data_IF_271002922991
#
_entry.id   IF_271002922991
#
_cell.length_a   1.000
_cell.length_b   1.000
_cell.length_c   1.000
_cell.angle_alpha   90.00
_cell.angle_beta   90.00
_cell.angle_gamma   90.00
#
_symmetry.space_group_name_H-M   'P 1'
#
loop_
_entity.id
_entity.type
_entity.pdbx_description
1 polymer ?
#
# COMPACT_ATOMS: atom_id res chain seq x y z
N UNK A 1 -9.87 -59.81 -14.19
CA UNK A 1 -11.15 -60.15 -14.58
C UNK A 1 -11.85 -59.45 -14.22
N UNK A 2 -12.45 -58.41 -15.46
CA UNK A 2 -13.41 -58.07 -16.59
C UNK A 2 -15.00 -57.80 -15.37
N UNK A 3 -15.80 -56.35 -15.89
CA UNK A 3 -15.46 -55.66 -17.19
C UNK A 3 -16.40 -54.22 -16.72
N UNK A 4 -16.51 -53.56 -17.49
CA UNK A 4 -17.12 -52.36 -17.93
C UNK A 4 -18.63 -52.33 -17.67
N UNK A 5 -19.00 -50.71 -18.28
CA UNK A 5 -19.00 -49.67 -18.78
C UNK A 5 -20.46 -48.88 -18.96
N UNK A 6 -20.41 -47.82 -18.84
CA UNK A 6 -21.57 -46.77 -19.27
C UNK A 6 -20.82 -45.38 -18.96
N UNK A 7 -20.70 -45.45 -19.77
CA UNK A 7 -20.28 -44.53 -21.49
C UNK A 7 -21.57 -43.35 -21.40
N UNK A 8 -21.72 -42.60 -21.02
CA UNK A 8 -22.74 -41.76 -21.78
C UNK A 8 -21.90 -40.08 -22.12
N UNK A 9 -21.78 -40.77 -23.97
CA UNK A 9 -21.74 -39.47 -24.48
C UNK A 9 -22.82 -38.37 -24.88
N UNK A 10 -22.76 -37.05 -25.07
CA UNK A 10 -23.51 -36.31 -25.58
C UNK A 10 -22.35 -35.58 -26.27
N UNK A 11 -21.98 -35.45 -26.82
CA UNK A 11 -21.57 -34.46 -28.29
C UNK A 11 -22.12 -33.07 -27.83
N UNK A 12 -21.19 -31.58 -27.35
CA UNK A 12 -20.65 -31.14 -28.94
C UNK A 12 -21.10 -30.08 -29.56
N UNK A 13 -20.54 -29.05 -29.56
CA UNK A 13 -20.93 -27.66 -30.36
C UNK A 13 -19.90 -26.89 -29.74
N UNK A 14 -19.08 -26.59 -30.83
CA UNK A 14 -18.31 -25.78 -30.80
C UNK A 14 -18.47 -24.33 -31.24
N UNK A 15 -18.51 -23.40 -29.83
CA UNK A 15 -18.12 -22.12 -30.66
C UNK A 15 -17.11 -20.98 -30.10
N UNK A 16 -16.20 -21.31 -31.01
CA UNK A 16 -15.10 -20.65 -31.21
C UNK A 16 -15.33 -19.07 -31.03
N UNK A 17 -15.06 -18.35 -30.58
CA UNK A 17 -15.07 -16.60 -29.96
C UNK A 17 -14.24 -16.33 -28.95
N UNK A 18 -12.88 -15.72 -29.78
CA UNK A 18 -11.79 -15.21 -28.74
C UNK A 18 -11.68 -14.88 -27.75
N UNK A 19 -11.15 -15.97 -26.92
CA UNK A 19 -10.32 -16.33 -25.58
C UNK A 19 -9.32 -15.55 -25.53
N UNK A 20 -8.86 -14.40 -26.08
CA UNK A 20 -7.01 -13.53 -25.65
C UNK A 20 -6.94 -12.74 -24.95
N UNK A 21 -6.22 -13.02 -24.35
CA UNK A 21 -5.28 -11.62 -23.68
C UNK A 21 -5.94 -10.91 -22.13
N UNK A 22 -5.85 -11.79 -21.08
CA UNK A 22 -4.96 -11.66 -19.64
C UNK A 22 -5.43 -13.05 -19.11
N UNK A 23 -5.61 -14.50 -19.49
CA UNK A 23 -5.16 -15.12 -18.47
C UNK A 23 -3.78 -15.02 -18.37
N UNK A 24 -2.57 -14.84 -17.29
CA UNK A 24 -1.80 -14.96 -16.79
C UNK A 24 -1.76 -15.81 -15.59
N UNK A 25 -1.35 -17.39 -16.00
CA UNK A 25 -0.66 -18.62 -15.37
C UNK A 25 -1.67 -19.01 -14.35
N UNK A 26 -2.18 -20.35 -15.03
CA UNK A 26 -2.19 -21.75 -13.74
C UNK A 26 -2.66 -21.56 -12.85
N UNK A 27 -3.98 -21.54 -12.67
CA UNK A 27 -5.06 -21.67 -11.86
C UNK A 27 -4.89 -23.54 -11.21
N UNK A 28 -4.36 -23.80 -9.74
CA UNK A 28 -4.38 -24.61 -8.95
C UNK A 28 -5.95 -24.31 -8.39
N UNK A 29 -6.73 -25.08 -8.48
CA UNK A 29 -7.70 -25.16 -7.36
C UNK A 29 -7.25 -25.28 -5.77
N UNK A 30 -7.47 -24.39 -4.55
CA UNK A 30 -7.10 -24.66 -3.54
C UNK A 30 -8.12 -26.36 -3.51
N UNK A 31 -7.44 -26.67 -3.00
CA UNK A 31 -7.51 -28.22 -2.61
C UNK A 31 -8.44 -28.40 -1.68
N UNK A 32 -9.64 -29.28 -1.54
CA UNK A 32 -10.67 -29.21 -0.61
C UNK A 32 -9.67 -29.17 1.31
N UNK A 33 -10.22 -28.74 1.95
CA UNK A 33 -9.75 -28.98 3.41
C UNK A 33 -9.49 -29.63 4.17
N UNK A 34 -10.46 -31.09 3.51
CA UNK A 34 -10.09 -32.63 3.90
C UNK A 34 -8.85 -33.27 3.28
N UNK A 35 -8.02 -32.25 2.34
CA UNK A 35 -6.94 -33.01 1.71
C UNK A 35 -5.05 -32.70 1.88
N UNK A 36 -5.37 -31.24 2.40
CA UNK A 36 -4.07 -30.75 2.65
C UNK A 36 -3.37 -30.84 3.74
N UNK A 37 -3.61 -31.78 4.39
CA UNK A 37 -2.43 -32.40 5.40
C UNK A 37 -1.45 -32.89 5.49
N UNK A 38 -1.18 -33.44 3.81
CA UNK A 38 -0.83 -34.55 3.41
C UNK A 38 0.21 -34.18 2.25
N UNK A 39 0.11 -33.05 1.43
CA UNK A 39 0.59 -33.08 0.42
C UNK A 39 1.89 -31.79 0.01
N UNK A 40 1.72 -30.56 0.91
CA UNK A 40 2.05 -29.33 0.87
C UNK A 40 4.31 -29.27 1.32
N UNK A 41 4.32 -30.43 1.88
CA UNK A 41 5.83 -30.31 2.31
C UNK A 41 6.37 -30.66 1.57
N UNK A 42 6.33 -31.50 -0.04
CA UNK A 42 7.07 -32.16 -0.65
C UNK A 42 7.34 -31.28 -1.66
N UNK A 43 6.72 -30.04 -1.85
CA UNK A 43 6.75 -29.45 -3.49
C UNK A 43 7.26 -27.90 -3.39
N UNK A 44 7.90 -27.55 -2.05
CA UNK A 44 8.06 -25.86 -1.89
C UNK A 44 9.92 -26.19 -1.77
N UNK A 45 10.47 -27.26 -1.60
CA UNK A 45 12.01 -27.25 -1.79
C UNK A 45 12.73 -27.41 -2.68
N UNK A 46 11.77 -27.57 -3.98
CA UNK A 46 12.60 -27.43 -5.38
C UNK A 46 12.52 -25.89 -5.97
N UNK A 47 12.04 -24.96 -5.34
CA UNK A 47 11.99 -23.99 -6.14
C UNK A 47 12.39 -22.02 -5.59
N UNK A 48 13.20 -22.52 -4.07
CA UNK A 48 13.71 -21.53 -3.84
C UNK A 48 15.27 -21.58 -3.92
N UNK A 49 15.73 -21.30 -5.41
CA UNK A 49 16.63 -20.53 -5.82
C UNK A 49 16.75 -19.95 -7.22
N UNK A 50 16.49 -18.74 -6.84
CA UNK A 50 16.36 -17.47 -7.71
C UNK A 50 15.55 -16.26 -7.23
N UNK A 51 16.12 -15.12 -7.50
CA UNK A 51 15.21 -13.94 -6.76
C UNK A 51 15.94 -13.34 -5.29
N UNK A 52 17.07 -12.90 -4.98
CA UNK A 52 17.22 -11.36 -5.53
C UNK A 52 16.71 -10.59 -5.40
N UNK A 53 16.90 -9.64 -4.12
CA UNK A 53 16.84 -8.34 -3.33
C UNK A 53 16.19 -7.40 -4.57
N UNK A 54 15.38 -6.23 -4.47
CA UNK A 54 15.03 -5.40 -3.90
C UNK A 54 14.12 -4.73 -2.77
N UNK A 55 14.22 -3.50 -2.67
CA UNK A 55 13.62 -2.74 -1.61
C UNK A 55 12.71 -1.35 -2.21
N UNK A 56 11.69 -1.10 -0.86
CA UNK A 56 10.66 -0.33 -0.99
C UNK A 56 9.62 0.35 -1.85
N UNK A 57 8.41 -0.07 -0.86
CA UNK A 57 7.58 0.80 -0.57
C UNK A 57 6.47 0.45 0.13
N UNK A 58 6.10 1.35 1.30
CA UNK A 58 5.17 1.46 2.66
C UNK A 58 5.35 2.08 3.29
N UNK A 59 5.61 3.36 3.16
CA UNK A 59 4.48 4.20 4.07
C UNK A 59 4.33 5.65 3.77
N UNK A 60 3.22 5.29 3.60
CA UNK A 60 1.73 6.78 3.34
C UNK A 60 0.62 6.25 4.19
N UNK A 61 0.47 6.59 5.11
CA UNK A 61 -1.21 7.00 5.73
C UNK A 61 -1.11 7.31 7.11
N UNK A 62 -0.99 8.57 7.59
CA UNK A 62 -1.31 8.61 9.27
C UNK A 62 -1.69 9.92 9.30
N UNK A 63 -2.52 10.38 8.77
CA UNK A 63 -2.97 12.13 9.45
C UNK A 63 -3.96 11.95 11.07
N UNK A 64 -3.78 12.94 11.66
CA UNK A 64 -4.59 13.94 11.68
C UNK A 64 -4.92 15.69 11.70
N UNK A 65 -6.05 15.94 11.98
CA UNK A 65 -6.15 17.61 11.55
C UNK A 65 -5.86 18.33 12.91
N UNK A 66 -5.79 19.21 12.76
CA UNK A 66 -5.89 20.40 14.07
C UNK A 66 -5.68 21.67 13.25
N UNK A 67 -7.07 22.63 12.99
CA UNK A 67 -7.14 23.76 12.89
C UNK A 67 -6.82 24.65 13.50
N UNK A 68 -5.94 25.92 13.45
CA UNK A 68 -5.98 27.08 14.06
C UNK A 68 -6.25 28.12 12.83
N UNK A 69 -6.81 29.18 13.02
CA UNK A 69 -7.10 30.27 12.04
C UNK A 69 -5.70 31.15 12.19
N UNK A 70 -5.21 31.66 11.08
CA UNK A 70 -4.67 32.77 11.24
C UNK A 70 -4.87 34.35 10.08
N UNK A 71 -4.92 35.42 11.05
CA UNK A 71 -5.91 36.29 9.84
C UNK A 71 -5.10 36.65 9.01
N UNK A 72 -5.62 37.47 7.93
CA UNK A 72 -4.95 38.53 6.92
C UNK A 72 -4.34 39.53 7.64
N UNK A 73 -3.31 39.93 7.29
CA UNK A 73 -2.58 41.12 6.30
C UNK A 73 -1.69 41.41 5.68
N UNK A 74 -1.71 41.21 4.16
CA UNK A 74 -1.09 41.49 3.45
C UNK A 74 -0.67 43.02 3.33
N UNK A 75 0.84 43.67 3.71
CA UNK A 75 1.13 45.01 3.30
C UNK A 75 1.33 45.01 1.45
N UNK A 76 1.00 45.99 0.72
CA UNK A 76 1.31 46.17 -0.75
C UNK A 76 2.65 46.46 -1.19
N UNK A 77 3.10 45.24 -2.29
CA UNK A 77 4.37 45.98 -3.06
C UNK A 77 4.40 47.23 -3.82
N UNK A 78 5.12 48.30 -3.41
CA UNK A 78 5.35 49.47 -4.32
C UNK A 78 5.61 48.98 -5.77
N UNK A 79 4.92 49.35 -6.61
CA UNK A 79 5.26 49.36 -8.41
C UNK A 79 6.16 50.49 -8.44
N UNK A 80 7.28 50.14 -9.10
CA UNK A 80 8.12 50.81 -10.07
C UNK A 80 7.27 51.50 -11.10
N UNK A 81 7.06 52.82 -11.12
CA UNK A 81 6.29 53.29 -12.21
C UNK A 81 6.15 54.92 -12.04
N UNK A 82 7.15 55.85 -12.22
CA UNK A 82 7.31 57.13 -13.46
C UNK A 82 8.30 58.01 -13.33
N UNK A 83 8.90 58.00 -14.62
CA UNK A 83 9.66 58.77 -15.30
C UNK A 83 9.01 60.07 -15.76
N UNK A 84 9.60 61.16 -15.50
CA UNK A 84 9.49 62.45 -16.30
C UNK A 84 8.29 63.52 -15.97
N UNK A 85 8.73 64.46 -15.23
CA UNK A 85 8.94 65.87 -16.17
C UNK A 85 9.47 66.92 -15.15
N UNK A 86 10.12 67.88 -15.34
CA UNK A 86 10.63 69.11 -14.89
C UNK A 86 9.83 70.18 -14.32
N UNK A 87 10.12 71.35 -13.24
CA UNK A 87 10.40 72.65 -13.63
C UNK A 87 11.09 73.31 -11.86
N UNK A 88 12.14 73.75 -12.11
CA UNK A 88 12.02 75.20 -11.69
C UNK A 88 12.36 75.60 -10.04
N UNK A 89 13.99 75.94 -10.24
CA UNK A 89 14.39 77.45 -9.73
C UNK A 89 15.79 77.29 -9.18
N UNK A 90 16.27 78.14 -9.45
CA UNK A 90 17.31 79.05 -8.88
C UNK A 90 17.97 79.07 -7.47
N UNK A 91 18.75 78.84 -6.71
CA UNK A 91 19.54 79.28 -6.13
C UNK A 91 21.09 78.84 -5.88
N UNK A 92 22.08 79.79 -6.21
CA UNK A 92 23.84 79.55 -6.08
C UNK A 92 23.95 79.50 -4.48
N UNK A 93 24.91 78.88 -4.22
CA UNK A 93 25.53 79.64 -3.21
C UNK A 93 26.71 78.47 -2.50
N UNK A 94 27.92 78.61 -2.98
CA UNK A 94 29.16 78.18 -2.68
C UNK A 94 29.39 77.27 -1.10
N UNK A 95 29.32 76.02 -0.98
CA UNK A 95 30.09 75.43 0.42
C UNK A 95 31.58 74.79 -0.40
N UNK A 96 32.46 75.02 -0.12
CA UNK A 96 33.59 74.20 -0.03
C UNK A 96 33.42 72.65 0.79
N UNK A 97 34.94 71.97 0.10
CA UNK A 97 35.24 70.66 -0.06
C UNK A 97 35.64 70.73 1.40
N UNK A 98 35.14 69.47 2.32
CA UNK A 98 34.96 68.69 2.94
C UNK A 98 34.41 67.42 2.83
N UNK A 99 33.99 66.84 2.06
CA UNK A 99 33.70 65.18 1.68
C UNK A 99 34.72 64.63 2.12
N UNK A 100 34.98 64.60 3.57
CA UNK A 100 35.52 63.56 4.30
C UNK A 100 34.87 61.81 3.73
N UNK A 101 36.71 61.73 3.81
CA UNK A 101 37.12 59.91 2.74
C UNK A 101 36.29 59.46 3.03
N UNK A 102 35.54 58.65 2.83
CA UNK A 102 34.18 57.95 2.88
C UNK A 102 34.79 56.58 2.95
N UNK A 103 35.31 56.46 4.07
CA UNK A 103 35.16 55.05 5.01
C UNK A 103 33.94 54.17 5.00
N UNK A 104 33.60 53.93 4.32
CA UNK A 104 32.43 52.85 3.93
C UNK A 104 33.40 51.48 4.49
N UNK A 105 32.84 51.60 6.06
CA UNK A 105 33.80 50.31 6.89
C UNK A 105 33.50 49.43 5.82
N UNK A 106 34.54 48.30 5.78
CA UNK A 106 34.65 47.38 5.14
C UNK A 106 33.93 46.60 5.92
N UNK A 107 32.57 45.84 5.64
CA UNK A 107 31.94 45.15 6.65
C UNK A 107 32.60 43.95 7.54
N UNK A 108 32.46 44.24 8.84
CA UNK A 108 32.85 42.71 9.54
C UNK A 108 32.83 41.21 9.04
N UNK A 109 33.89 40.52 8.20
CA UNK A 109 34.14 39.02 7.98
C UNK A 109 32.90 39.04 8.10
N UNK A 110 32.82 38.36 9.23
CA UNK A 110 31.90 38.13 10.10
C UNK A 110 29.75 38.18 9.38
N UNK A 111 29.56 39.78 9.31
CA UNK A 111 28.46 40.31 9.11
C UNK A 111 28.71 40.26 7.25
N UNK A 112 29.59 39.94 6.80
CA UNK A 112 29.87 39.75 5.51
C UNK A 112 29.16 38.17 4.83
N UNK A 113 29.51 37.46 5.59
CA UNK A 113 29.17 35.70 5.48
C UNK A 113 27.99 35.52 6.19
N UNK A 114 27.31 36.46 7.26
CA UNK A 114 25.90 36.46 7.37
C UNK A 114 24.57 36.88 6.25
N UNK A 115 25.67 38.04 6.00
CA UNK A 115 24.47 38.68 4.55
C UNK A 115 24.69 37.66 3.12
N UNK A 116 26.03 36.70 3.19
CA UNK A 116 25.68 36.21 2.04
C UNK A 116 24.76 34.80 2.06
N UNK A 117 24.61 34.30 3.51
CA UNK A 117 24.05 33.22 4.30
C UNK A 117 22.46 33.91 3.95
N UNK A 118 22.54 34.93 4.40
CA UNK A 118 20.75 35.83 3.71
C UNK A 118 20.29 36.05 2.37
N UNK A 119 21.31 36.31 1.71
CA UNK A 119 21.17 36.29 0.16
C UNK A 119 21.15 34.56 -0.52
N UNK A 120 21.73 33.92 -0.13
CA UNK A 120 22.02 33.08 -0.75
C UNK A 120 20.00 31.51 -0.27
N UNK A 121 19.83 32.14 1.01
CA UNK A 121 18.54 31.64 1.77
C UNK A 121 17.19 32.70 0.77
N UNK A 122 17.67 33.62 1.04
CA UNK A 122 16.29 34.70 -0.26
C UNK A 122 16.32 34.01 -1.49
N UNK A 123 16.94 34.07 -2.10
CA UNK A 123 17.71 33.10 -3.51
C UNK A 123 16.46 31.73 -3.53
N UNK A 124 16.93 31.11 -2.25
CA UNK A 124 16.52 29.68 -2.17
C UNK A 124 15.02 29.72 -1.97
N UNK A 125 14.69 30.59 -1.31
CA UNK A 125 13.05 30.70 -0.79
C UNK A 125 12.56 31.51 -2.48
N UNK A 126 12.76 32.48 -3.17
CA UNK A 126 12.32 32.76 -4.17
C UNK A 126 12.40 31.69 -5.51
N UNK A 127 13.56 30.92 -5.31
CA UNK A 127 13.23 29.71 -6.26
C UNK A 127 11.70 28.39 -5.69
N UNK A 128 12.50 28.42 -4.57
CA UNK A 128 11.06 27.56 -3.71
C UNK A 128 9.79 27.86 -4.20
N UNK A 129 9.14 29.38 -4.05
CA UNK A 129 8.42 29.63 -4.31
C UNK A 129 7.49 29.83 -5.35
N UNK A 130 8.25 29.74 -7.07
CA UNK A 130 8.26 29.62 -7.84
C UNK A 130 7.96 28.30 -8.10
N UNK A 131 9.01 27.08 -7.33
CA UNK A 131 8.50 25.81 -7.99
C UNK A 131 7.17 25.45 -7.46
N UNK A 132 7.12 25.94 -6.15
CA UNK A 132 5.31 25.49 -5.50
C UNK A 132 4.45 26.35 -6.32
N UNK A 133 4.81 27.51 -6.97
CA UNK A 133 3.67 28.12 -7.94
C UNK A 133 3.53 27.00 -9.26
N UNK A 134 4.52 26.74 -9.47
CA UNK A 134 4.48 25.80 -10.99
C UNK A 134 3.76 24.21 -10.85
N UNK A 135 3.97 23.48 -9.37
CA UNK A 135 3.69 22.58 -9.13
C UNK A 135 2.36 22.87 -8.81
N UNK A 136 1.56 24.00 -8.25
CA UNK A 136 0.42 24.33 -7.67
C UNK A 136 -0.58 24.11 -9.39
N UNK A 137 0.03 24.97 -10.21
CA UNK A 137 -0.88 25.27 -10.90
C UNK A 137 -0.63 23.87 -12.06
N UNK A 138 0.35 23.04 -12.05
CA UNK A 138 0.12 22.13 -12.68
C UNK A 138 -0.42 21.21 -12.16
N UNK A 139 -1.17 21.06 -10.69
CA UNK A 139 -1.74 20.10 -9.76
C UNK A 139 -3.36 20.92 -10.46
N UNK A 140 -3.74 21.76 -10.83
CA UNK A 140 -5.06 22.12 -10.97
C UNK A 140 -5.60 22.12 -12.18
N UNK A 141 -4.28 22.11 -12.93
CA UNK A 141 -4.79 22.27 -14.65
C UNK A 141 -4.92 20.46 -14.97
N UNK A 142 -4.02 19.64 -14.25
CA UNK A 142 -4.47 17.83 -14.00
C UNK A 142 -5.40 17.70 -13.56
N UNK A 143 -6.05 18.14 -12.45
CA UNK A 143 -7.19 17.63 -11.81
C UNK A 143 -8.25 18.69 -12.44
N UNK A 144 -8.18 20.06 -13.17
CA UNK A 144 -9.13 19.89 -14.15
C UNK A 144 -9.34 19.00 -15.34
N UNK A 145 -8.14 18.88 -15.95
CA UNK A 145 -8.52 17.60 -17.00
C UNK A 145 -8.97 16.78 -16.95
N UNK A 146 -8.48 15.97 -15.76
CA UNK A 146 -8.99 14.70 -15.06
C UNK A 146 -10.64 14.95 -14.73
N UNK A 147 -11.19 16.05 -14.01
CA UNK A 147 -12.39 16.19 -13.67
C UNK A 147 -13.28 16.35 -15.34
N UNK A 148 -12.64 16.88 -16.11
CA UNK A 148 -13.39 16.69 -17.43
C UNK A 148 -13.43 15.69 -18.16
N UNK A 149 -12.08 15.12 -17.92
CA UNK A 149 -12.42 13.80 -18.80
C UNK A 149 -13.27 12.82 -18.39
N UNK A 150 -13.19 12.61 -17.31
CA UNK A 150 -14.39 11.64 -16.45
C UNK A 150 -15.70 12.15 -16.22
N UNK A 151 -15.73 13.80 -16.75
CA UNK A 151 -17.33 14.10 -17.10
C UNK A 151 -17.72 13.52 -18.03
N UNK A 152 -16.70 13.66 -19.27
CA UNK A 152 -17.20 13.49 -20.50
C UNK A 152 -17.70 11.96 -20.41
N UNK A 153 -16.93 11.22 -20.03
CA UNK A 153 -17.22 9.51 -19.05
C UNK A 153 -18.22 8.99 -18.97
N UNK A 154 -18.18 10.29 -17.80
CA UNK A 154 -19.97 9.83 -17.12
C UNK A 154 -20.98 10.05 -18.10
N UNK A 155 -21.04 10.84 -19.19
CA UNK A 155 -21.69 11.22 -19.65
C UNK A 155 -22.25 10.23 -21.08
N UNK A 156 -20.90 9.26 -21.46
CA UNK A 156 -20.88 8.37 -22.39
C UNK A 156 -21.21 7.53 -22.04
N UNK A 157 -21.07 7.10 -20.84
CA UNK A 157 -21.76 5.40 -20.14
C UNK A 157 -22.73 5.95 -19.34
N UNK A 158 -23.35 6.36 -18.69
CA UNK A 158 -24.40 6.94 -17.84
C UNK A 158 -25.03 5.90 -16.83
N UNK A 159 -25.80 4.92 -16.82
CA UNK A 159 -26.28 4.27 -15.57
C UNK A 159 -25.39 3.00 -15.82
N UNK A 160 -24.50 2.85 -16.72
CA UNK A 160 -24.07 1.59 -16.27
C UNK A 160 -22.76 1.24 -15.85
N UNK A 161 -22.49 2.83 -14.95
CA UNK A 161 -21.18 2.54 -14.29
C UNK A 161 -21.95 2.22 -12.82
N UNK A 162 -22.73 2.71 -12.75
CA UNK A 162 -24.04 2.48 -11.43
C UNK A 162 -24.24 0.84 -11.53
N UNK A 163 -24.35 0.48 -12.73
CA UNK A 163 -24.86 -1.28 -12.70
C UNK A 163 -23.69 -2.23 -12.80
N UNK A 164 -22.37 -1.39 -12.82
CA UNK A 164 -21.31 -2.40 -12.83
C UNK A 164 -20.74 -2.30 -11.13
N UNK A 165 -21.10 -1.24 -10.55
CA UNK A 165 -20.42 -0.90 -8.87
C UNK A 165 -20.44 -1.95 -8.42
N UNK A 166 -21.36 -2.82 -8.30
CA UNK A 166 -21.45 -4.13 -7.36
C UNK A 166 -20.87 -4.92 -7.67
N UNK A 167 -20.05 -5.41 -9.13
CA UNK A 167 -18.76 -6.44 -9.73
C UNK A 167 -17.61 -6.18 -9.17
N UNK A 168 -17.91 -4.54 -9.16
CA UNK A 168 -16.30 -4.39 -9.36
C UNK A 168 -16.17 -4.31 -6.99
N UNK A 169 -17.14 -3.84 -6.31
CA UNK A 169 -16.84 -3.73 -5.16
C UNK A 169 -16.48 -5.44 -4.56
N UNK A 170 -17.39 -6.41 -5.41
CA UNK A 170 -17.47 -7.90 -4.75
C UNK A 170 -15.73 -8.38 -5.65
N UNK A 171 -15.14 -7.67 -5.73
CA UNK A 171 -14.07 -7.88 -6.83
C UNK A 171 -12.86 -7.70 -6.13
N UNK A 172 -13.01 -6.04 -5.17
CA UNK A 172 -12.08 -6.24 -4.39
C UNK A 172 -11.89 -6.36 -3.22
N UNK A 173 -13.48 -6.56 -2.57
CA UNK A 173 -13.25 -7.65 -1.40
C UNK A 173 -12.98 -9.01 -1.48
N UNK A 174 -13.41 -9.38 -2.64
CA UNK A 174 -12.67 -10.91 -2.97
C UNK A 174 -10.98 -11.47 -2.86
N UNK A 175 -10.21 -9.63 -3.24
CA UNK A 175 -9.03 -9.58 -3.60
C UNK A 175 -8.38 -9.73 -2.25
N UNK A 176 -9.04 -8.59 -0.89
CA UNK A 176 -8.68 -8.15 0.38
C UNK A 176 -8.73 -9.36 1.05
N UNK A 177 -10.07 -10.54 0.83
CA UNK A 177 -10.20 -11.40 1.60
C UNK A 177 -8.95 -12.88 1.14
N UNK A 178 -8.82 -12.85 -0.14
CA UNK A 178 -7.64 -13.52 -0.40
C UNK A 178 -6.24 -13.25 -0.25
N UNK A 179 -5.91 -12.04 0.31
CA UNK A 179 -4.28 -11.51 1.21
C UNK A 179 -4.61 -11.96 2.31
N UNK A 180 -6.40 -12.26 3.38
CA UNK A 180 -6.08 -12.31 4.72
C UNK A 180 -6.43 -13.90 4.49
N UNK A 181 -6.98 -14.49 3.71
CA UNK A 181 -6.94 -16.01 3.65
C UNK A 181 -5.26 -16.38 3.74
N UNK A 182 -4.69 -15.75 3.15
CA UNK A 182 -2.90 -16.23 2.65
C UNK A 182 -2.31 -15.91 4.11
N UNK A 183 -2.47 -14.92 4.86
CA UNK A 183 -1.72 -14.32 5.98
C UNK A 183 -2.46 -15.30 7.19
N UNK A 184 -3.76 -15.62 7.12
CA UNK A 184 -3.94 -16.34 8.07
C UNK A 184 -3.41 -18.31 8.16
N UNK A 185 -3.47 -18.66 6.78
CA UNK A 185 -3.00 -19.42 6.86
C UNK A 185 -1.53 -19.52 7.26
N UNK A 186 -0.55 -18.85 7.07
CA UNK A 186 0.97 -18.11 7.75
C UNK A 186 0.93 -18.78 9.36
N UNK A 187 -0.02 -17.60 9.46
CA UNK A 187 -0.36 -17.69 11.11
C UNK A 187 -0.64 -18.92 12.07
N UNK A 188 -1.41 -19.55 11.16
CA UNK A 188 -2.13 -20.99 11.63
C UNK A 188 -0.65 -22.06 11.19
N UNK A 189 0.16 -21.54 10.28
CA UNK A 189 1.10 -22.57 10.35
C UNK A 189 1.94 -22.37 10.87
N UNK A 190 2.67 -21.15 11.23
CA UNK A 190 3.34 -20.85 12.77
C UNK A 190 2.85 -20.99 13.93
N UNK A 191 1.86 -20.96 14.14
CA UNK A 191 1.01 -21.88 15.11
C UNK A 191 1.47 -22.94 15.66
N UNK A 192 1.37 -24.32 14.11
CA UNK A 192 1.66 -25.11 14.34
C UNK A 192 2.67 -25.76 14.76
N UNK A 193 3.66 -25.07 13.72
CA UNK A 193 5.03 -25.18 13.86
C UNK A 193 5.17 -24.76 15.75
N UNK A 194 5.11 -23.56 16.17
CA UNK A 194 5.02 -23.40 17.74
C UNK A 194 4.79 -24.80 18.57
N UNK A 195 3.41 -25.04 18.55
CA UNK A 195 2.73 -25.99 19.20
C UNK A 195 3.99 -27.38 18.98
N UNK A 196 4.15 -28.18 17.82
CA UNK A 196 5.31 -28.70 17.77
C UNK A 196 6.54 -29.38 18.32
N UNK A 197 7.02 -27.68 18.44
CA UNK A 197 8.51 -26.98 18.95
C UNK A 197 7.91 -27.20 20.88
N UNK A 198 6.82 -26.78 20.83
CA UNK A 198 6.12 -27.03 22.12
C UNK A 198 6.27 -28.06 23.22
N UNK A 199 5.73 -29.05 22.52
CA UNK A 199 5.81 -30.72 22.55
C UNK A 199 6.88 -31.25 22.42
N UNK A 200 7.98 -31.00 21.65
CA UNK A 200 9.00 -31.35 21.82
C UNK A 200 10.00 -31.26 23.04
N UNK A 201 9.81 -29.76 23.91
CA UNK A 201 10.09 -29.02 24.99
C UNK A 201 9.55 -30.03 26.06
N UNK A 202 8.07 -30.46 26.05
CA UNK A 202 8.01 -31.52 27.00
C UNK A 202 8.84 -33.36 27.00
N UNK A 203 8.84 -33.41 25.56
CA UNK A 203 9.89 -34.67 25.49
C UNK A 203 11.10 -35.02 25.72
N UNK A 204 12.02 -33.54 25.25
CA UNK A 204 13.08 -33.66 25.79
C UNK A 204 13.42 -33.07 27.41
N UNK A 205 12.21 -32.97 27.98
CA UNK A 205 12.01 -32.71 30.00
C UNK A 205 11.93 -33.77 30.28
N UNK A 206 11.14 -34.82 29.69
CA UNK A 206 10.88 -36.29 30.18
C UNK A 206 12.05 -36.96 30.01
N UNK A 207 12.76 -36.95 28.48
CA UNK A 207 14.20 -37.76 29.00
C UNK A 207 14.95 -37.28 29.58
N UNK A 208 15.47 -36.45 29.62
CA UNK A 208 16.33 -35.36 30.93
C UNK A 208 16.10 -35.72 31.96
N UNK A 209 14.62 -35.79 32.92
CA UNK A 209 14.32 -36.79 33.85
C UNK A 209 14.90 -38.39 33.90
N UNK A 210 14.54 -38.71 33.31
CA UNK A 210 14.90 -40.55 32.90
C UNK A 210 16.02 -40.21 32.87
N UNK A 211 16.93 -39.59 32.39
CA UNK A 211 18.19 -39.90 32.17
C UNK A 211 19.47 -39.76 33.40
N UNK A 212 19.04 -38.48 33.77
CA UNK A 212 19.43 -37.83 35.33
C UNK A 212 19.45 -39.12 36.27
N UNK A 213 18.55 -40.19 36.74
CA UNK A 213 17.77 -40.72 37.55
C UNK A 213 17.72 -39.93 38.58
N UNK A 214 17.65 -39.25 38.27
CA UNK A 214 16.95 -38.02 39.51
C UNK A 214 15.74 -37.51 39.90
N UNK A 215 15.62 -38.09 41.73
CA UNK A 215 13.76 -37.61 42.40
C UNK A 215 13.55 -36.42 41.46
N UNK A 216 12.39 -36.19 41.56
CA UNK A 216 11.98 -35.72 41.07
C UNK A 216 11.63 -34.24 42.00
N UNK A 217 12.50 -33.15 42.10
CA UNK A 217 12.85 -31.65 42.51
C UNK A 217 12.12 -30.77 42.13
N UNK A 218 11.90 -29.93 42.78
CA UNK A 218 10.99 -28.91 42.68
C UNK A 218 11.84 -27.72 40.86
N UNK A 219 12.63 -28.00 41.26
CA UNK A 219 13.08 -27.49 39.83
C UNK A 219 12.58 -28.47 38.65
N UNK A 220 13.07 -29.51 38.71
CA UNK A 220 12.33 -30.17 37.32
C UNK A 220 10.91 -30.14 37.18
N UNK A 221 10.01 -29.93 38.66
CA UNK A 221 8.92 -30.38 38.49
C UNK A 221 8.04 -28.70 38.05
N UNK A 222 9.05 -27.88 38.14
CA UNK A 222 8.82 -26.27 37.59
C UNK A 222 8.80 -26.47 35.62
N UNK A 223 9.83 -27.04 35.58
CA UNK A 223 10.72 -27.41 34.23
C UNK A 223 9.28 -27.82 33.39
N UNK A 224 8.86 -29.06 34.13
CA UNK A 224 7.89 -30.40 33.32
C UNK A 224 6.47 -28.79 33.30
N UNK A 225 5.73 -28.35 34.43
CA UNK A 225 4.93 -27.13 34.48
C UNK A 225 4.85 -26.69 33.82
N UNK A 226 5.57 -25.80 33.36
CA UNK A 226 6.00 -24.92 32.48
C UNK A 226 6.22 -25.09 31.18
N UNK A 227 6.83 -26.57 30.98
CA UNK A 227 6.38 -27.02 29.59
C UNK A 227 5.22 -27.57 28.96
N UNK A 228 5.00 -28.20 30.02
CA UNK A 228 3.22 -28.50 29.93
C UNK A 228 2.00 -27.11 29.30
N UNK A 229 2.26 -26.23 30.39
CA UNK A 229 1.49 -25.03 30.37
C UNK A 229 1.52 -24.23 28.85
N UNK A 230 2.86 -24.38 27.97
CA UNK A 230 3.15 -23.77 27.21
C UNK A 230 2.46 -24.67 25.85
N UNK A 231 2.84 -26.32 26.28
CA UNK A 231 2.18 -26.93 25.07
C UNK A 231 0.19 -26.77 24.89
N UNK A 232 -0.23 -26.60 25.93
CA UNK A 232 -1.66 -25.78 26.26
C UNK A 232 -1.79 -24.76 25.24
N UNK A 233 -1.02 -23.63 25.81
CA UNK A 233 -0.91 -22.28 25.16
C UNK A 233 -1.07 -22.64 23.86
N UNK A 234 0.11 -23.18 23.18
CA UNK A 234 0.37 -23.18 21.85
C UNK A 234 -0.68 -24.15 21.59
N UNK A 235 -1.16 -25.23 21.84
CA UNK A 235 -2.61 -25.90 21.03
C UNK A 235 -3.45 -24.94 21.63
N UNK A 236 -4.26 -23.89 22.37
CA UNK A 236 -5.28 -22.64 22.25
C UNK A 236 -5.15 -21.90 21.02
N UNK A 237 -3.94 -21.65 21.02
CA UNK A 237 -3.48 -20.43 19.59
C UNK A 237 -3.10 -20.89 18.43
N UNK A 238 -2.91 -22.63 18.35
CA UNK A 238 -3.30 -23.19 17.09
C UNK A 238 -4.87 -23.61 16.73
N UNK A 239 -5.26 -24.19 17.36
CA UNK A 239 -6.72 -23.89 17.64
C UNK A 239 -7.71 -23.06 17.13
N UNK A 240 -7.22 -21.67 17.80
CA UNK A 240 -7.63 -20.17 17.33
C UNK A 240 -7.56 -19.81 16.02
N UNK A 241 -6.30 -19.78 15.20
CA UNK A 241 -5.83 -19.46 14.27
C UNK A 241 -6.43 -20.41 12.93
N UNK A 242 -6.52 -22.04 13.35
CA UNK A 242 -7.09 -23.05 12.13
C UNK A 242 -8.66 -22.41 11.95
N UNK A 243 -9.54 -22.17 13.25
CA UNK A 243 -10.61 -21.77 13.06
C UNK A 243 -11.20 -20.14 12.04
N UNK A 244 -10.33 -19.32 12.37
CA UNK A 244 -9.82 -18.10 11.61
C UNK A 244 -9.77 -18.75 9.91
N UNK A 245 -8.81 -19.17 10.13
CA UNK A 245 -8.32 -19.38 8.35
C UNK A 245 -9.46 -20.45 7.69
N UNK A 246 -10.09 -20.72 8.43
CA UNK A 246 -11.14 -21.77 7.75
C UNK A 246 -12.10 -20.97 7.56
N UNK A 247 -12.70 -19.93 8.66
CA UNK A 247 -13.73 -18.70 8.10
C UNK A 247 -13.68 -17.89 7.53
N UNK A 248 -11.98 -17.55 7.42
CA UNK A 248 -11.55 -16.12 6.39
C UNK A 248 -11.49 -17.04 5.03
N UNK A 249 -11.09 -18.49 4.59
CA UNK A 249 -11.22 -19.20 3.67
C UNK A 249 -12.62 -19.40 2.85
N UNK A 250 -13.92 -19.15 3.80
CA UNK A 250 -15.25 -19.38 3.37
C UNK A 250 -16.13 -18.41 2.92
N UNK A 251 -15.69 -17.34 3.39
CA UNK A 251 -15.61 -16.02 2.97
C UNK A 251 -15.16 -15.68 1.97
N UNK A 252 -13.79 -15.98 1.77
CA UNK A 252 -13.58 -15.44 0.22
C UNK A 252 -14.14 -16.70 -1.01
N UNK A 253 -14.08 -17.69 -0.52
CA UNK A 253 -14.77 -18.59 -1.76
C UNK A 253 -16.42 -18.07 -1.93
N UNK A 254 -17.08 -17.68 -0.96
CA UNK A 254 -18.42 -16.77 -0.72
C UNK A 254 -18.51 -15.53 -1.78
N UNK A 255 -17.31 -14.92 -1.27
CA UNK A 255 -16.96 -13.54 -2.37
C UNK A 255 -16.90 -14.25 -3.97
N UNK A 256 -15.73 -14.86 -4.46
CA UNK A 256 -15.67 -15.57 -5.58
C UNK A 256 -16.11 -16.20 -6.27
N UNK A 257 -17.62 -16.47 -5.52
CA UNK A 257 -18.90 -16.80 -5.72
C UNK A 257 -18.88 -16.22 -7.01
N UNK A 258 -19.68 -14.92 -5.94
CA UNK A 258 -20.39 -13.54 -5.93
C UNK A 258 -19.61 -12.83 -7.04
N UNK A 259 -18.29 -12.62 -7.39
CA UNK A 259 -18.19 -12.19 -9.01
C UNK A 259 -18.17 -12.94 -9.99
N UNK A 260 -18.21 -13.76 -9.68
CA UNK A 260 -18.88 -15.08 -10.79
C UNK A 260 -20.23 -14.65 -11.46
N UNK A 261 -20.82 -14.80 -10.60
CA UNK A 261 -22.41 -14.59 -11.00
C UNK A 261 -22.57 -13.24 -11.38
N UNK A 262 -22.00 -11.80 -10.59
CA UNK A 262 -21.95 -10.77 -11.11
C UNK A 262 -21.18 -10.50 -12.30
N UNK A 263 -20.27 -11.18 -12.46
CA UNK A 263 -19.80 -11.03 -14.26
C UNK A 263 -20.46 -11.35 -14.70
N UNK A 264 -21.57 -12.96 -14.97
CA UNK A 264 -22.29 -13.71 -15.82
C UNK A 264 -23.59 -12.27 -15.97
N UNK A 265 -23.97 -12.03 -15.21
CA UNK A 265 -24.99 -10.93 -14.98
C UNK A 265 -24.91 -9.67 -15.74
N UNK A 266 -23.61 -9.28 -15.18
CA UNK A 266 -23.45 -7.92 -16.19
C UNK A 266 -22.46 -7.40 -16.79
N UNK A 267 -21.94 -8.75 -17.93
CA UNK A 267 -21.28 -9.00 -18.70
C UNK A 267 -21.55 -7.78 -19.87
N UNK A 268 -22.43 -6.97 -20.72
CA UNK A 268 -22.12 -6.30 -21.83
C UNK A 268 -22.50 -5.04 -20.88
N UNK A 269 -22.94 -4.88 -19.57
CA UNK A 269 -22.33 -3.37 -18.83
C UNK A 269 -20.80 -3.43 -18.65
N UNK A 270 -20.22 -4.85 -17.95
CA UNK A 270 -18.67 -4.73 -17.77
C UNK A 270 -17.84 -4.32 -18.77
N UNK A 271 -18.50 -4.61 -19.92
CA UNK A 271 -17.67 -4.60 -21.27
C UNK A 271 -17.71 -3.05 -21.70
N UNK A 272 -18.76 -2.68 -21.64
CA UNK A 272 -19.22 -1.27 -22.00
C UNK A 272 -17.99 -0.48 -21.32
N UNK A 273 -18.12 -0.47 -19.61
CA UNK A 273 -17.90 0.43 -18.63
C UNK A 273 -16.24 0.13 -19.02
N UNK A 274 -15.86 -0.87 -19.23
CA UNK A 274 -14.15 -1.34 -19.51
C UNK A 274 -13.63 -0.29 -20.62
N UNK A 275 -14.49 -0.48 -22.13
CA UNK A 275 -13.86 -0.14 -23.17
C UNK A 275 -13.71 1.67 -22.82
N UNK A 276 -14.89 2.01 -22.16
CA UNK A 276 -14.61 3.74 -22.25
C UNK A 276 -13.26 4.29 -21.82
N UNK A 277 -13.37 3.57 -20.48
CA UNK A 277 -11.69 3.48 -19.82
C UNK A 277 -10.81 3.85 -20.44
N UNK A 278 -10.58 2.87 -21.55
CA UNK A 278 -9.18 2.54 -22.19
C UNK A 278 -9.29 3.51 -23.63
N UNK A 279 -8.77 4.59 -23.63
CA UNK A 279 -8.39 5.45 -25.08
C UNK A 279 -7.55 4.99 -25.71
N UNK A 280 -8.19 4.59 -27.36
CA UNK A 280 -7.36 4.43 -28.05
C UNK A 280 -6.09 5.43 -28.35
#
# INVERSE_FOLDING_TARGET
>A
MLSSDNLLHMNGSQTTDDFSDDIDHHFSPIPDPRVQVRYHCHYWHQSCHTFSLLPIVTLYMERPATHHKLHSSSPPMLSSDNLLHMNGSQTTDDFSDDIDHHFSPIPDPRVQIELENLNTSTDLINKLEVELNESRTHFHLLLSDSSQKISELAKKLGSCVERVKPYYEARVRAKELRVETQRAALRFERATSSHIVAKEMVRLAEEGLQKEGTVLDDSWQEVLNHSTSRVNDCERERISEQLLHQKVSQDYNNSEQLVLQLHKQLKRSINKARYACIPN
#
